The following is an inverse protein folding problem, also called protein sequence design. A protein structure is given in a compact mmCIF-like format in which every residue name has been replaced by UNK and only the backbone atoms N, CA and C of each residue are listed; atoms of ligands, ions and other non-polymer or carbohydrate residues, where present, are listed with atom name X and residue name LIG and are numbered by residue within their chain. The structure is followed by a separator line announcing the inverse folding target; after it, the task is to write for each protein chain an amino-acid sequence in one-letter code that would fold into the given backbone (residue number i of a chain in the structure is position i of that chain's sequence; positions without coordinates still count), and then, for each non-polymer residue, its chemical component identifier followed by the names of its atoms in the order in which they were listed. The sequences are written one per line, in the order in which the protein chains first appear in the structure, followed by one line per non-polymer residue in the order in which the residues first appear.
data_IF_414436435707
#
_entry.id   IF_414436435707
#
_cell.length_a   1.000
_cell.length_b   1.000
_cell.length_c   1.000
_cell.angle_alpha   90.00
_cell.angle_beta   90.00
_cell.angle_gamma   90.00
#
_symmetry.space_group_name_H-M   'P 1'
#
loop_
_entity.id
_entity.type
_entity.pdbx_description
1 polymer ?
2 non-polymer ?
3 water ?
#
# COMPACT_ATOMS: atom_id res chain seq x y z
N UNK A 1 -1.88 7.94 -20.22
CA UNK A 1 -1.22 8.21 -18.94
C UNK A 1 0.21 8.69 -19.18
N UNK A 2 0.75 9.48 -18.25
CA UNK A 2 2.03 10.15 -18.51
C UNK A 2 3.21 9.21 -18.27
N UNK A 3 4.38 9.66 -18.72
CA UNK A 3 5.56 8.83 -18.60
C UNK A 3 6.02 8.74 -17.15
N UNK A 4 5.70 9.74 -16.34
CA UNK A 4 6.08 9.75 -14.93
C UNK A 4 4.86 10.03 -14.07
N UNK A 5 4.75 9.29 -12.98
CA UNK A 5 3.78 9.56 -11.94
C UNK A 5 4.53 9.51 -10.62
N UNK A 6 4.21 10.45 -9.74
CA UNK A 6 4.81 10.45 -8.42
C UNK A 6 3.80 11.15 -7.51
N UNK A 7 2.97 10.36 -6.84
CA UNK A 7 1.93 10.93 -6.00
C UNK A 7 2.49 11.71 -4.82
N UNK A 8 3.76 11.51 -4.47
CA UNK A 8 4.37 12.34 -3.43
C UNK A 8 4.40 13.79 -3.87
N UNK A 9 4.65 14.02 -5.16
CA UNK A 9 4.72 15.36 -5.73
C UNK A 9 3.35 16.00 -5.83
N UNK A 10 2.30 15.20 -5.89
CA UNK A 10 0.94 15.70 -5.87
C UNK A 10 0.42 15.88 -4.45
N UNK A 11 1.29 15.71 -3.45
CA UNK A 11 0.87 15.85 -2.07
C UNK A 11 -0.15 14.82 -1.63
N UNK A 12 -0.08 13.61 -2.17
CA UNK A 12 -1.08 12.56 -1.93
C UNK A 12 -0.51 11.41 -1.12
N UNK A 13 0.69 11.56 -0.56
CA UNK A 13 1.38 10.50 0.15
C UNK A 13 1.83 11.04 1.50
N UNK A 14 1.48 10.33 2.56
CA UNK A 14 1.88 10.73 3.90
C UNK A 14 3.30 10.24 4.17
N UNK A 15 3.91 10.65 5.28
CA UNK A 15 5.27 10.20 5.58
C UNK A 15 5.37 8.69 5.63
N UNK A 16 6.57 8.19 5.33
CA UNK A 16 6.81 6.75 5.39
C UNK A 16 6.64 6.25 6.81
N UNK A 17 5.99 5.11 6.94
CA UNK A 17 5.73 4.52 8.24
C UNK A 17 6.62 3.30 8.42
N UNK A 18 6.67 2.81 9.65
CA UNK A 18 7.41 1.60 9.97
C UNK A 18 6.46 0.64 10.66
N UNK A 19 6.20 -0.49 10.02
CA UNK A 19 5.32 -1.47 10.62
C UNK A 19 5.96 -2.23 11.78
N UNK A 20 7.29 -2.20 11.90
CA UNK A 20 7.86 -2.97 12.99
C UNK A 20 7.82 -4.46 12.70
N UNK A 21 7.86 -5.24 13.78
CA UNK A 21 7.90 -6.69 13.65
C UNK A 21 6.55 -7.29 13.28
N UNK A 22 5.46 -6.55 13.49
CA UNK A 22 4.12 -7.06 13.23
C UNK A 22 3.91 -7.28 11.74
N UNK A 23 3.30 -8.41 11.38
CA UNK A 23 3.02 -8.65 9.98
C UNK A 23 1.80 -7.89 9.50
N UNK A 24 1.87 -6.57 9.58
CA UNK A 24 0.76 -5.68 9.28
C UNK A 24 0.95 -4.92 7.98
N UNK A 25 1.79 -5.42 7.08
CA UNK A 25 2.04 -4.70 5.83
C UNK A 25 0.75 -4.51 5.04
N UNK A 26 -0.13 -5.51 5.06
CA UNK A 26 -1.39 -5.42 4.32
C UNK A 26 -2.21 -4.20 4.74
N UNK A 27 -2.17 -3.86 6.03
CA UNK A 27 -2.88 -2.68 6.51
C UNK A 27 -2.17 -1.39 6.13
N UNK A 28 -0.84 -1.37 6.19
CA UNK A 28 -0.11 -0.18 5.77
C UNK A 28 -0.34 0.10 4.30
N UNK A 29 -0.23 -0.94 3.48
CA UNK A 29 -0.49 -0.83 2.05
C UNK A 29 -1.90 -0.27 1.80
N UNK A 30 -2.91 -0.87 2.45
CA UNK A 30 -4.27 -0.38 2.29
C UNK A 30 -4.38 1.08 2.69
N UNK A 31 -3.79 1.44 3.83
CA UNK A 31 -3.88 2.81 4.33
C UNK A 31 -3.21 3.79 3.37
N UNK A 32 -2.08 3.42 2.78
CA UNK A 32 -1.47 4.32 1.80
C UNK A 32 -2.46 4.62 0.70
N UNK A 33 -3.17 3.59 0.23
CA UNK A 33 -4.11 3.84 -0.86
C UNK A 33 -5.32 4.67 -0.41
N UNK A 34 -5.74 4.53 0.86
CA UNK A 34 -6.87 5.34 1.34
C UNK A 34 -6.46 6.79 1.50
N UNK A 35 -5.32 7.04 2.14
CA UNK A 35 -4.80 8.40 2.26
C UNK A 35 -4.68 9.04 0.88
N UNK A 36 -4.24 8.27 -0.11
CA UNK A 36 -4.08 8.82 -1.44
C UNK A 36 -5.41 9.18 -2.07
N UNK A 37 -6.38 8.25 -2.04
CA UNK A 37 -7.63 8.54 -2.72
C UNK A 37 -8.38 9.65 -2.00
N UNK A 38 -8.23 9.77 -0.68
CA UNK A 38 -8.89 10.87 0.01
C UNK A 38 -8.26 12.20 -0.38
N UNK A 39 -6.93 12.25 -0.52
CA UNK A 39 -6.30 13.48 -0.99
C UNK A 39 -6.74 13.82 -2.41
N UNK A 40 -6.75 12.82 -3.29
CA UNK A 40 -7.14 13.01 -4.68
C UNK A 40 -8.57 13.53 -4.78
N UNK A 41 -9.48 12.98 -3.98
CA UNK A 41 -10.89 13.35 -4.08
C UNK A 41 -11.23 14.62 -3.30
N UNK A 42 -10.54 14.91 -2.19
CA UNK A 42 -10.95 16.01 -1.32
C UNK A 42 -9.94 17.14 -1.21
N UNK A 43 -8.69 16.93 -1.63
CA UNK A 43 -7.68 17.96 -1.52
C UNK A 43 -6.92 17.97 -0.22
N UNK A 44 -7.31 17.13 0.75
CA UNK A 44 -6.67 17.09 2.06
C UNK A 44 -5.93 15.77 2.21
N UNK A 45 -4.69 15.85 2.66
CA UNK A 45 -3.89 14.69 2.98
C UNK A 45 -4.00 14.43 4.47
N UNK A 46 -4.54 13.27 4.82
CA UNK A 46 -4.66 12.89 6.22
C UNK A 46 -4.00 11.55 6.41
N UNK A 47 -3.63 11.26 7.64
CA UNK A 47 -3.15 9.94 7.98
C UNK A 47 -4.27 9.15 8.62
N UNK A 48 -4.41 7.90 8.19
CA UNK A 48 -5.45 7.03 8.67
C UNK A 48 -4.83 5.84 9.38
N UNK A 49 -5.68 5.06 10.02
CA UNK A 49 -5.25 4.11 11.03
C UNK A 49 -4.96 2.75 10.42
N UNK A 50 -3.67 2.40 10.35
CA UNK A 50 -3.30 1.01 10.09
C UNK A 50 -3.78 0.14 11.23
N UNK A 51 -3.69 0.66 12.46
CA UNK A 51 -4.07 -0.11 13.63
C UNK A 51 -5.54 -0.48 13.57
N UNK A 52 -6.38 0.42 13.08
CA UNK A 52 -7.80 0.11 12.99
C UNK A 52 -8.02 -1.10 12.10
N UNK A 53 -7.32 -1.17 10.97
CA UNK A 53 -7.47 -2.31 10.08
C UNK A 53 -6.92 -3.57 10.74
N UNK A 54 -5.78 -3.45 11.41
CA UNK A 54 -5.20 -4.58 12.13
C UNK A 54 -6.18 -5.17 13.13
N UNK A 55 -6.85 -4.31 13.90
CA UNK A 55 -7.75 -4.78 14.94
C UNK A 55 -9.07 -5.28 14.38
N UNK A 56 -9.57 -4.62 13.34
CA UNK A 56 -10.96 -4.73 12.95
C UNK A 56 -11.21 -5.54 11.70
N UNK A 57 -10.20 -5.82 10.90
CA UNK A 57 -10.44 -6.61 9.70
C UNK A 57 -10.55 -8.08 10.11
N UNK A 58 -11.79 -8.55 10.24
CA UNK A 58 -12.02 -9.91 10.70
C UNK A 58 -11.61 -10.99 9.70
N UNK A 59 -11.30 -10.65 8.44
CA UNK A 59 -10.78 -11.65 7.51
C UNK A 59 -9.28 -11.78 7.57
N UNK A 60 -8.59 -10.71 7.97
CA UNK A 60 -7.16 -10.76 8.20
C UNK A 60 -6.88 -11.41 9.54
N UNK A 61 -5.60 -11.66 9.78
CA UNK A 61 -5.18 -12.35 10.99
C UNK A 61 -4.27 -11.46 11.83
N UNK A 62 -4.58 -10.16 11.89
CA UNK A 62 -3.80 -9.27 12.73
C UNK A 62 -2.35 -9.19 12.29
N UNK A 63 -1.45 -9.37 13.25
CA UNK A 63 -0.02 -9.33 12.96
C UNK A 63 0.48 -10.60 12.29
N UNK A 64 -0.38 -11.57 12.07
CA UNK A 64 0.04 -12.75 11.35
C UNK A 64 -0.24 -12.63 9.86
N UNK A 65 -0.56 -11.43 9.40
CA UNK A 65 -0.76 -11.19 7.99
C UNK A 65 -2.23 -10.94 7.70
N UNK A 66 -2.50 -10.66 6.44
CA UNK A 66 -3.83 -10.25 6.06
C UNK A 66 -3.89 -9.92 4.59
N UNK A 67 -5.00 -9.30 4.21
CA UNK A 67 -5.35 -9.14 2.80
C UNK A 67 -5.61 -7.66 2.59
N UNK A 68 -4.80 -6.99 1.77
CA UNK A 68 -5.11 -5.59 1.44
C UNK A 68 -6.52 -5.42 0.89
N UNK A 69 -7.03 -6.42 0.16
CA UNK A 69 -8.39 -6.30 -0.35
C UNK A 69 -9.40 -6.30 0.78
N UNK A 70 -9.19 -7.15 1.79
CA UNK A 70 -10.10 -7.19 2.93
C UNK A 70 -10.10 -5.86 3.68
N UNK A 71 -8.91 -5.27 3.87
CA UNK A 71 -8.82 -3.99 4.58
C UNK A 71 -9.49 -2.87 3.80
N UNK A 72 -9.33 -2.85 2.47
CA UNK A 72 -9.97 -1.79 1.71
C UNK A 72 -11.48 -1.99 1.70
N UNK A 73 -11.92 -3.24 1.67
CA UNK A 73 -13.35 -3.51 1.76
C UNK A 73 -13.88 -3.09 3.12
N UNK A 74 -13.06 -3.19 4.17
CA UNK A 74 -13.47 -2.72 5.49
C UNK A 74 -13.65 -1.20 5.51
N UNK A 75 -12.72 -0.47 4.88
CA UNK A 75 -12.86 0.98 4.86
C UNK A 75 -14.03 1.42 4.00
N UNK A 76 -14.36 0.65 2.97
CA UNK A 76 -15.51 1.02 2.16
C UNK A 76 -16.82 0.66 2.85
N UNK A 77 -16.84 -0.42 3.63
CA UNK A 77 -18.07 -0.86 4.28
C UNK A 77 -18.38 0.00 5.50
N UNK A 78 -17.38 0.24 6.34
CA UNK A 78 -17.55 1.04 7.56
C UNK A 78 -16.85 2.37 7.39
N UNK A 79 -15.54 2.37 7.36
CA UNK A 79 -14.76 3.58 7.28
C UNK A 79 -13.46 3.36 8.01
N UNK A 80 -12.75 4.46 8.23
CA UNK A 80 -11.46 4.40 8.89
C UNK A 80 -11.28 5.70 9.65
N UNK A 81 -10.59 5.60 10.78
CA UNK A 81 -10.29 6.75 11.62
C UNK A 81 -8.96 7.37 11.27
N UNK A 82 -8.80 8.61 11.70
CA UNK A 82 -7.51 9.26 11.58
C UNK A 82 -6.48 8.48 12.38
N UNK A 83 -5.23 8.54 11.94
CA UNK A 83 -4.17 7.83 12.64
C UNK A 83 -4.02 8.34 14.07
N UNK A 84 -4.13 9.66 14.27
CA UNK A 84 -3.98 10.24 15.61
C UNK A 84 -5.08 9.77 16.55
N UNK A 85 -6.25 9.40 16.01
CA UNK A 85 -7.36 8.87 16.80
C UNK A 85 -7.15 7.41 17.20
N UNK A 86 -6.43 6.66 16.37
CA UNK A 86 -6.33 5.20 16.48
C UNK A 86 -4.88 4.88 16.12
N UNK A 87 -3.94 5.24 16.99
CA UNK A 87 -2.53 5.17 16.60
C UNK A 87 -2.01 3.75 16.51
N UNK A 88 -0.86 3.63 15.86
CA UNK A 88 -0.28 2.34 15.57
C UNK A 88 0.46 1.80 16.79
N UNK A 89 0.14 0.57 17.15
CA UNK A 89 0.71 -0.05 18.33
C UNK A 89 1.58 -1.25 18.00
N UNK A 90 1.53 -1.74 16.76
CA UNK A 90 2.41 -2.82 16.38
C UNK A 90 1.98 -4.15 16.94
N UNK A 91 0.73 -4.25 17.40
CA UNK A 91 0.18 -5.49 17.95
C UNK A 91 -1.32 -5.47 17.70
N UNK A 92 -1.88 -6.64 17.41
CA UNK A 92 -3.32 -6.69 17.22
C UNK A 92 -3.97 -6.61 18.59
N UNK A 93 -5.00 -5.79 18.69
CA UNK A 93 -5.78 -5.63 19.90
C UNK A 93 -7.24 -5.77 19.53
N UNK A 94 -8.12 -5.57 20.51
CA UNK A 94 -9.54 -5.60 20.21
C UNK A 94 -9.87 -4.47 19.23
N UNK A 95 -10.87 -4.71 18.41
CA UNK A 95 -11.37 -3.67 17.52
C UNK A 95 -12.02 -2.55 18.32
N UNK A 96 -11.49 -1.33 18.18
CA UNK A 96 -11.93 -0.18 18.95
C UNK A 96 -12.55 0.88 18.06
N UNK A 97 -12.83 0.55 16.79
CA UNK A 97 -13.47 1.49 15.87
C UNK A 97 -14.77 2.04 16.44
N UNK A 98 -15.53 1.19 17.13
CA UNK A 98 -16.74 1.65 17.79
C UNK A 98 -16.42 2.75 18.80
N UNK A 99 -15.39 2.54 19.62
CA UNK A 99 -15.12 3.42 20.75
C UNK A 99 -14.44 4.72 20.37
N UNK A 100 -14.12 4.96 19.11
CA UNK A 100 -13.43 6.19 18.75
C UNK A 100 -14.30 7.16 17.98
N UNK A 101 -15.61 7.01 18.08
CA UNK A 101 -16.48 7.98 17.48
C UNK A 101 -16.64 7.72 16.01
N UNK A 102 -17.29 8.64 15.32
CA UNK A 102 -17.54 8.45 13.89
C UNK A 102 -16.23 8.35 13.12
N UNK A 103 -16.28 7.60 12.02
CA UNK A 103 -15.15 7.46 11.12
C UNK A 103 -14.74 8.81 10.54
N UNK A 104 -13.47 8.90 10.16
CA UNK A 104 -12.92 10.11 9.56
C UNK A 104 -13.11 10.12 8.05
N UNK A 105 -13.05 8.96 7.42
CA UNK A 105 -13.19 8.84 5.99
C UNK A 105 -13.84 7.50 5.69
N UNK A 106 -14.46 7.41 4.53
CA UNK A 106 -15.07 6.17 4.11
C UNK A 106 -14.93 6.14 2.59
N UNK A 107 -14.68 4.97 2.04
CA UNK A 107 -14.58 4.85 0.59
C UNK A 107 -15.83 4.16 0.09
N UNK A 108 -15.89 3.95 -1.22
CA UNK A 108 -17.09 3.42 -1.83
C UNK A 108 -16.90 2.04 -2.41
N UNK A 109 -15.69 1.51 -2.39
CA UNK A 109 -15.50 0.16 -2.87
C UNK A 109 -14.03 -0.15 -3.05
N UNK A 110 -13.79 -1.28 -3.70
CA UNK A 110 -12.45 -1.80 -3.92
C UNK A 110 -12.44 -2.39 -5.31
N UNK A 111 -11.44 -2.03 -6.10
CA UNK A 111 -11.27 -2.63 -7.41
C UNK A 111 -9.90 -3.27 -7.47
N UNK A 112 -9.82 -4.34 -8.24
CA UNK A 112 -8.59 -5.07 -8.42
C UNK A 112 -8.02 -4.71 -9.78
N UNK A 113 -6.71 -4.48 -9.81
CA UNK A 113 -6.05 -4.37 -11.09
C UNK A 113 -5.99 -5.76 -11.70
N UNK A 114 -6.24 -5.84 -13.00
CA UNK A 114 -6.05 -7.09 -13.72
C UNK A 114 -4.64 -7.61 -13.46
N UNK A 115 -4.49 -8.76 -12.80
CA UNK A 115 -3.15 -9.21 -12.40
C UNK A 115 -2.28 -9.56 -13.60
N UNK A 116 -0.97 -9.54 -13.35
CA UNK A 116 0.02 -9.99 -14.32
C UNK A 116 -0.06 -9.15 -15.59
N UNK A 117 -0.27 -7.86 -15.41
CA UNK A 117 -0.50 -6.95 -16.51
C UNK A 117 0.11 -5.62 -16.09
N UNK A 118 1.29 -5.32 -16.63
CA UNK A 118 2.00 -4.12 -16.19
C UNK A 118 1.21 -2.86 -16.52
N UNK A 119 0.71 -2.76 -17.75
CA UNK A 119 0.00 -1.55 -18.14
C UNK A 119 -1.25 -1.31 -17.31
N UNK A 120 -1.94 -2.39 -16.93
CA UNK A 120 -3.13 -2.21 -16.11
C UNK A 120 -2.74 -1.60 -14.77
N UNK A 121 -1.62 -2.04 -14.21
CA UNK A 121 -1.16 -1.48 -12.96
C UNK A 121 -0.69 -0.05 -13.13
N UNK A 122 0.05 0.24 -14.21
CA UNK A 122 0.46 1.62 -14.46
C UNK A 122 -0.74 2.54 -14.63
N UNK A 123 -1.77 2.07 -15.33
CA UNK A 123 -2.97 2.87 -15.50
C UNK A 123 -3.60 3.20 -14.15
N UNK A 124 -3.62 2.22 -13.23
CA UNK A 124 -4.19 2.47 -11.90
C UNK A 124 -3.31 3.42 -11.10
N UNK A 125 -1.99 3.32 -11.26
CA UNK A 125 -1.10 4.25 -10.56
C UNK A 125 -1.25 5.66 -11.12
N UNK A 126 -1.50 5.79 -12.42
CA UNK A 126 -1.73 7.12 -12.96
C UNK A 126 -2.93 7.79 -12.30
N UNK A 127 -3.91 7.00 -11.86
CA UNK A 127 -5.11 7.57 -11.27
C UNK A 127 -5.02 7.71 -9.75
N UNK A 128 -4.18 6.91 -9.08
CA UNK A 128 -4.16 6.90 -7.62
C UNK A 128 -3.12 5.91 -7.11
N UNK A 129 -2.71 6.03 -5.85
CA UNK A 129 -1.88 5.01 -5.24
C UNK A 129 -2.59 3.67 -5.22
N UNK A 130 -1.83 2.59 -5.39
CA UNK A 130 -2.41 1.27 -5.55
C UNK A 130 -1.79 0.34 -4.51
N UNK A 131 -2.59 -0.53 -3.92
CA UNK A 131 -2.02 -1.53 -3.03
C UNK A 131 -1.49 -2.66 -3.88
N UNK A 132 -0.22 -3.02 -3.69
CA UNK A 132 0.37 -4.09 -4.47
C UNK A 132 1.09 -5.02 -3.51
N UNK A 133 1.42 -6.21 -3.99
CA UNK A 133 2.15 -7.16 -3.18
C UNK A 133 3.41 -7.51 -3.95
N UNK A 134 4.41 -8.00 -3.23
CA UNK A 134 5.66 -8.39 -3.84
C UNK A 134 6.37 -9.37 -2.91
N UNK A 135 7.41 -9.99 -3.45
CA UNK A 135 8.29 -10.85 -2.68
C UNK A 135 9.38 -9.99 -2.06
N UNK A 136 9.32 -9.84 -0.74
CA UNK A 136 10.29 -9.05 0.01
C UNK A 136 11.24 -9.91 0.82
N UNK A 137 11.12 -11.24 0.74
CA UNK A 137 11.91 -12.10 1.62
C UNK A 137 13.38 -12.15 1.23
N UNK A 138 13.70 -11.90 -0.04
CA UNK A 138 15.09 -11.99 -0.48
C UNK A 138 15.96 -10.92 0.14
N UNK A 139 17.22 -11.29 0.43
CA UNK A 139 18.15 -10.33 1.02
C UNK A 139 18.41 -9.16 0.09
N UNK A 140 18.35 -9.39 -1.22
CA UNK A 140 18.59 -8.29 -2.14
C UNK A 140 17.56 -7.19 -1.92
N UNK A 141 16.29 -7.58 -1.74
CA UNK A 141 15.25 -6.62 -1.40
C UNK A 141 15.41 -6.10 0.02
N UNK A 142 15.71 -6.99 0.97
CA UNK A 142 15.85 -6.56 2.36
C UNK A 142 16.94 -5.51 2.51
N UNK A 143 18.04 -5.67 1.77
CA UNK A 143 19.21 -4.82 1.91
C UNK A 143 19.20 -3.69 0.89
N UNK A 144 18.12 -3.56 0.12
CA UNK A 144 18.07 -2.54 -0.91
C UNK A 144 18.35 -1.18 -0.31
N UNK A 145 19.25 -0.43 -0.93
CA UNK A 145 19.55 0.91 -0.46
C UNK A 145 19.12 2.00 -1.42
N UNK A 146 19.02 1.70 -2.71
CA UNK A 146 18.63 2.72 -3.65
C UNK A 146 18.92 2.27 -5.06
N UNK A 147 18.41 3.05 -5.99
CA UNK A 147 18.50 2.73 -7.40
C UNK A 147 17.24 2.03 -7.85
N UNK A 148 17.22 1.69 -9.14
CA UNK A 148 16.11 0.95 -9.71
C UNK A 148 16.36 -0.53 -9.44
N UNK A 149 15.53 -1.12 -8.59
CA UNK A 149 15.73 -2.48 -8.13
C UNK A 149 15.29 -3.46 -9.21
N UNK A 150 16.18 -4.38 -9.56
CA UNK A 150 15.90 -5.39 -10.59
C UNK A 150 15.82 -6.79 -10.02
N UNK A 151 15.94 -6.95 -8.70
CA UNK A 151 16.12 -8.24 -8.09
C UNK A 151 17.57 -8.44 -7.72
N UNK A 152 18.02 -9.70 -7.58
CA UNK A 152 17.27 -10.94 -7.80
C UNK A 152 16.06 -11.07 -6.87
N UNK A 153 14.98 -11.67 -7.35
CA UNK A 153 13.83 -11.99 -6.51
C UNK A 153 12.97 -12.95 -7.30
N UNK A 154 12.21 -13.77 -6.59
CA UNK A 154 11.21 -14.61 -7.21
C UNK A 154 9.86 -13.92 -7.19
N UNK A 155 8.83 -14.67 -7.57
CA UNK A 155 7.48 -14.14 -7.53
C UNK A 155 6.67 -14.68 -6.35
N UNK A 156 7.35 -15.23 -5.35
CA UNK A 156 6.70 -15.78 -4.16
C UNK A 156 6.27 -14.61 -3.28
N UNK A 157 5.12 -14.01 -3.60
CA UNK A 157 4.78 -12.74 -2.96
C UNK A 157 4.38 -12.98 -1.52
N UNK A 158 4.79 -12.05 -0.67
CA UNK A 158 4.63 -12.23 0.77
C UNK A 158 4.53 -10.90 1.51
N UNK A 159 4.44 -9.78 0.81
CA UNK A 159 4.59 -8.48 1.43
C UNK A 159 3.77 -7.46 0.68
N UNK A 160 2.89 -6.76 1.39
CA UNK A 160 2.04 -5.76 0.77
C UNK A 160 2.67 -4.38 0.96
N UNK A 161 2.70 -3.61 -0.11
CA UNK A 161 3.31 -2.29 -0.15
C UNK A 161 2.40 -1.43 -1.01
N UNK A 162 2.84 -0.23 -1.36
CA UNK A 162 1.97 0.61 -2.15
C UNK A 162 2.70 1.22 -3.32
N UNK A 163 2.10 1.17 -4.50
CA UNK A 163 2.67 1.82 -5.67
C UNK A 163 2.12 3.24 -5.71
N UNK A 164 3.02 4.23 -5.68
CA UNK A 164 2.64 5.64 -5.64
C UNK A 164 3.19 6.41 -6.82
N UNK A 165 3.78 5.73 -7.79
CA UNK A 165 4.26 6.40 -8.98
C UNK A 165 4.96 5.42 -9.88
N UNK A 166 5.53 5.94 -10.96
CA UNK A 166 6.27 5.09 -11.88
C UNK A 166 7.06 5.98 -12.82
N UNK A 167 7.98 5.36 -13.54
CA UNK A 167 8.69 6.01 -14.61
C UNK A 167 8.89 5.05 -15.76
N UNK A 168 9.66 5.47 -16.77
CA UNK A 168 9.86 4.61 -17.94
C UNK A 168 10.39 3.23 -17.58
N UNK A 169 11.28 3.14 -16.59
CA UNK A 169 11.85 1.85 -16.22
C UNK A 169 11.34 1.32 -14.89
N UNK A 170 10.51 2.06 -14.18
CA UNK A 170 10.31 1.64 -12.80
C UNK A 170 8.89 1.90 -12.37
N UNK A 171 8.54 1.27 -11.25
CA UNK A 171 7.35 1.55 -10.47
C UNK A 171 7.83 2.01 -9.10
N UNK A 172 7.23 3.07 -8.59
CA UNK A 172 7.66 3.69 -7.35
C UNK A 172 6.85 3.12 -6.20
N UNK A 173 7.53 2.56 -5.20
CA UNK A 173 6.89 1.78 -4.14
C UNK A 173 7.20 2.44 -2.80
N UNK A 174 6.14 2.68 -2.03
CA UNK A 174 6.21 3.08 -0.63
C UNK A 174 6.18 1.81 0.21
N UNK A 175 7.28 1.54 0.89
CA UNK A 175 7.35 0.42 1.81
C UNK A 175 7.00 0.92 3.21
N UNK A 176 6.78 -0.02 4.12
CA UNK A 176 6.40 0.29 5.49
C UNK A 176 7.48 -0.20 6.44
N UNK A 177 8.73 0.01 6.05
CA UNK A 177 9.86 -0.43 6.85
C UNK A 177 10.64 0.75 7.41
N UNK A 178 10.01 1.91 7.53
CA UNK A 178 10.66 3.07 8.07
C UNK A 178 11.40 3.87 7.02
N UNK A 179 11.82 5.06 7.42
CA UNK A 179 12.49 5.97 6.50
C UNK A 179 13.95 5.63 6.24
N UNK A 180 14.56 4.71 6.99
CA UNK A 180 15.95 4.34 6.76
C UNK A 180 16.19 3.26 5.73
N UNK A 181 15.13 2.61 5.26
CA UNK A 181 15.24 1.57 4.25
C UNK A 181 15.09 2.17 2.86
N UNK A 182 15.92 1.70 1.93
CA UNK A 182 15.73 2.08 0.54
C UNK A 182 15.96 3.55 0.32
N UNK A 183 15.18 4.13 -0.58
CA UNK A 183 15.30 5.54 -0.95
C UNK A 183 14.34 6.32 -0.06
N UNK A 184 14.79 6.57 1.17
CA UNK A 184 14.00 7.23 2.22
C UNK A 184 12.69 6.50 2.47
N UNK A 185 12.72 5.18 2.37
CA UNK A 185 11.56 4.38 2.64
C UNK A 185 10.88 3.89 1.39
N UNK A 186 11.36 4.33 0.23
CA UNK A 186 10.79 3.98 -1.05
C UNK A 186 11.75 3.04 -1.78
N UNK A 187 11.20 2.34 -2.75
CA UNK A 187 11.98 1.56 -3.68
C UNK A 187 11.45 1.81 -5.08
N UNK A 188 12.36 1.94 -6.02
CA UNK A 188 11.98 1.96 -7.42
C UNK A 188 12.29 0.58 -7.99
N UNK A 189 11.26 -0.09 -8.49
CA UNK A 189 11.38 -1.46 -8.97
C UNK A 189 11.30 -1.45 -10.48
N UNK A 190 12.26 -2.12 -11.13
CA UNK A 190 12.33 -2.15 -12.58
C UNK A 190 11.01 -2.63 -13.18
N UNK A 191 10.59 -2.01 -14.27
CA UNK A 191 9.45 -2.50 -15.04
C UNK A 191 9.88 -2.62 -16.50
N UNK A 192 9.01 -3.19 -17.32
CA UNK A 192 9.32 -3.31 -18.73
C UNK A 192 10.21 -4.49 -19.08
N UNK A 193 10.31 -5.48 -18.19
CA UNK A 193 11.15 -6.65 -18.41
C UNK A 193 10.46 -7.72 -19.23
N UNK A 194 9.16 -7.60 -19.46
CA UNK A 194 8.43 -8.60 -20.22
C UNK A 194 8.02 -9.79 -19.41
N UNK A 195 8.35 -9.80 -18.13
CA UNK A 195 7.93 -10.86 -17.22
C UNK A 195 6.54 -10.51 -16.72
N UNK A 196 5.57 -11.37 -17.04
CA UNK A 196 4.19 -11.06 -16.68
C UNK A 196 4.04 -10.90 -15.17
N UNK A 197 4.86 -11.60 -14.39
CA UNK A 197 4.76 -11.51 -12.94
C UNK A 197 5.19 -10.14 -12.43
N UNK A 198 6.01 -9.42 -13.19
CA UNK A 198 6.67 -8.25 -12.63
C UNK A 198 7.92 -8.61 -11.85
N UNK A 199 8.86 -7.68 -11.76
CA UNK A 199 9.99 -7.89 -10.87
C UNK A 199 9.45 -8.12 -9.46
N UNK A 200 9.94 -9.18 -8.81
CA UNK A 200 9.48 -9.61 -7.48
C UNK A 200 7.98 -9.90 -7.42
N UNK A 201 7.38 -10.33 -8.53
CA UNK A 201 5.96 -10.64 -8.49
C UNK A 201 5.08 -9.42 -8.33
N UNK A 202 5.59 -8.24 -8.70
CA UNK A 202 4.91 -6.98 -8.42
C UNK A 202 3.52 -6.90 -9.04
N UNK A 203 3.20 -7.72 -10.03
CA UNK A 203 1.90 -7.62 -10.67
C UNK A 203 0.94 -8.70 -10.19
N UNK A 204 1.25 -9.37 -9.08
CA UNK A 204 0.46 -10.53 -8.68
C UNK A 204 -0.93 -10.16 -8.17
N UNK A 205 -1.04 -9.12 -7.34
CA UNK A 205 -2.30 -8.90 -6.64
C UNK A 205 -2.31 -7.43 -6.21
N UNK A 206 -3.02 -6.61 -6.96
CA UNK A 206 -2.99 -5.18 -6.77
C UNK A 206 -4.41 -4.66 -6.69
N UNK A 207 -4.66 -3.82 -5.69
CA UNK A 207 -5.99 -3.33 -5.38
C UNK A 207 -5.90 -1.84 -5.11
N UNK A 208 -7.01 -1.16 -5.34
CA UNK A 208 -7.08 0.25 -5.00
C UNK A 208 -8.49 0.53 -4.55
N UNK A 209 -8.68 1.50 -3.67
CA UNK A 209 -10.03 1.87 -3.25
C UNK A 209 -10.68 2.76 -4.28
N UNK A 210 -12.00 2.67 -4.34
CA UNK A 210 -12.78 3.55 -5.19
C UNK A 210 -13.59 4.45 -4.27
N UNK A 211 -13.60 5.73 -4.60
CA UNK A 211 -14.30 6.74 -3.82
C UNK A 211 -14.90 7.74 -4.78
N UNK A 212 -16.23 7.82 -4.76
CA UNK A 212 -16.97 8.72 -5.61
C UNK A 212 -16.88 10.14 -5.05
X LIG B 1 4.14 -8.11 6.16
X LIG B 1 3.96 -7.61 7.27
X LIG B 1 5.27 -8.17 5.57
X LIG B 1 2.94 -8.68 5.40
X LIG B 1 2.28 -9.92 6.01
X LIG B 1 3.22 -10.95 6.22
X LIG B 1 1.09 -10.33 5.13
X LIG B 1 0.01 -9.76 5.23
X LIG B 1 1.30 -11.32 4.24
X LIG B 1 0.26 -11.78 3.34
X LIG B 1 0.86 -12.00 1.96
X LIG B 1 0.92 -10.78 1.05
X LIG B 1 -0.05 -9.71 1.56
X LIG B 1 0.58 -11.19 -0.38
X LIG B 1 -0.34 -13.10 3.81
X LIG B 1 0.39 -13.99 4.25
X LIG B 1 -1.67 -13.18 3.69
X LIG B 1 -2.46 -14.34 4.07
X LIG B 1 -2.88 -14.32 5.54
X LIG B 1 -1.74 -14.64 6.50
X LIG B 1 -1.47 -16.14 6.55
X LIG B 1 -2.53 -16.85 7.24
X LIG B 1 -2.72 -16.82 8.56
X LIG B 1 -1.95 -16.13 9.38
X LIG B 1 -3.73 -17.51 9.09
#
# INVERSE_FOLDING_TARGET
IPEYVDWRQKGAVTPVKNQGSCGSCWAFSAVVTIEGIIKIRTGNLNEYSEQELLDCDRRSYGCNGGYPWSALQLVAQYGIHYRNTYPYEGVQRYCRSREKGPYAAKTDGVRQVQPYNEGALLYSIANQPVSVVLEAAGKDFQLYRGGIFVGPCGNKVDHAVAAVGYGPNYILIKNSWGTGWGENGYIRIKRGTGNSYGVCGLYTSSFYPVKN
E64 C1 O1 O2 C2 C3 O3 C4 O4 N1 C6 C7 C8 C9 C10 C11 O5 N2 C12 C13 C14 C15 N3 C16 N4 N5
#
